data_IF_155759605462
#
_entry.id   IF_155759605462
#
_cell.length_a   1.000
_cell.length_b   1.000
_cell.length_c   1.000
_cell.angle_alpha   90.00
_cell.angle_beta   90.00
_cell.angle_gamma   90.00
#
_symmetry.space_group_name_H-M   'P 1'
#
loop_
_entity.id
_entity.type
_entity.pdbx_description
1 polymer ?
#
# COMPACT_ATOMS: atom_id res chain seq x y z
N UNK A 1 20.43 7.15 2.44
CA UNK A 1 19.80 6.72 1.50
C UNK A 1 18.25 5.68 2.58
N UNK A 2 16.94 6.68 2.05
CA UNK A 2 16.05 6.03 3.76
C UNK A 2 15.18 4.53 3.42
N UNK A 3 15.18 3.63 4.23
CA UNK A 3 14.91 2.55 3.46
C UNK A 3 13.08 2.05 4.10
N UNK A 4 12.47 3.56 3.84
CA UNK A 4 11.22 3.72 3.74
C UNK A 4 9.91 4.12 2.42
N UNK A 5 11.28 3.93 1.68
CA UNK A 5 10.75 3.83 -0.03
C UNK A 5 10.47 2.81 -0.90
N UNK A 6 10.30 1.62 -0.14
CA UNK A 6 9.79 -0.19 -0.93
C UNK A 6 8.69 0.07 -0.98
N UNK A 7 7.42 0.53 0.06
CA UNK A 7 6.25 0.95 0.36
C UNK A 7 5.56 1.65 -0.57
N UNK A 8 4.77 1.50 -1.65
CA UNK A 8 3.57 2.50 -2.37
C UNK A 8 2.27 2.45 -1.01
N UNK A 9 2.07 4.16 -0.92
CA UNK A 9 0.93 4.08 -0.93
C UNK A 9 -0.31 4.13 -1.44
N UNK A 10 -1.31 3.60 -1.11
CA UNK A 10 -2.25 3.52 -1.95
C UNK A 10 -3.44 4.16 -0.87
N UNK A 11 -4.31 5.55 -1.34
CA UNK A 11 -5.67 6.60 -0.65
C UNK A 11 -6.67 5.77 -1.43
N UNK A 12 -7.49 5.03 -0.92
CA UNK A 12 -9.07 4.71 -1.58
C UNK A 12 -9.74 5.35 -0.62
N UNK A 13 -10.73 6.93 -0.81
CA UNK A 13 -12.12 7.17 0.17
C UNK A 13 -11.60 8.39 1.17
N UNK A 14 -10.11 8.11 0.98
CA UNK A 14 -9.35 8.63 2.57
C UNK A 14 -8.73 7.83 3.58
N UNK A 15 -9.00 6.35 3.18
CA UNK A 15 -8.34 5.10 3.92
C UNK A 15 -7.33 5.05 3.22
N UNK A 16 -6.23 4.77 4.10
CA UNK A 16 -5.20 4.83 3.66
C UNK A 16 -4.70 2.88 4.01
N UNK A 17 -3.66 2.66 2.91
CA UNK A 17 -3.22 0.91 2.80
C UNK A 17 -2.20 1.35 2.02
N UNK A 18 -1.34 0.40 3.03
CA UNK A 18 0.49 0.26 2.61
C UNK A 18 0.63 -0.80 1.49
N UNK A 19 0.84 -0.52 0.37
CA UNK A 19 0.75 -1.94 -0.53
C UNK A 19 2.75 -2.14 -0.57
N UNK A 20 2.75 -3.59 -0.21
CA UNK A 20 4.38 -3.67 -0.28
C UNK A 20 4.75 -3.97 -1.41
N UNK A 21 5.78 -3.66 -1.92
CA UNK A 21 5.99 -3.57 -3.60
C UNK A 21 5.41 -3.04 -4.59
N UNK A 22 4.76 -1.79 -4.36
CA UNK A 22 3.89 -1.30 -5.07
C UNK A 22 5.01 0.01 -5.14
N UNK A 23 4.82 0.67 -6.49
CA UNK A 23 5.99 2.35 -6.69
C UNK A 23 4.90 3.10 -7.24
N UNK A 24 5.47 4.43 -6.96
CA UNK A 24 4.25 5.49 -6.87
C UNK A 24 4.21 5.74 -8.75
N UNK A 25 2.95 5.79 -8.70
CA UNK A 25 2.45 6.11 -9.93
C UNK A 25 2.21 4.64 -11.13
N UNK A 26 2.43 3.49 -10.49
CA UNK A 26 1.89 2.22 -10.67
C UNK A 26 0.43 1.95 -10.77
N UNK A 27 -0.33 1.33 -11.71
CA UNK A 27 -1.70 0.90 -11.22
C UNK A 27 -1.18 -0.80 -11.45
N UNK A 28 -1.67 -1.21 -9.82
CA UNK A 28 -1.30 -2.71 -9.68
C UNK A 28 -2.55 -3.09 -9.36
N UNK A 29 -2.70 -4.75 -9.42
CA UNK A 29 -3.42 -5.28 -8.51
C UNK A 29 -2.67 -5.35 -7.12
N UNK A 30 -3.53 -5.43 -5.97
CA UNK A 30 -3.30 -6.31 -4.52
C UNK A 30 -4.32 -6.49 -3.89
N UNK A 31 -4.23 -7.40 -3.21
CA UNK A 31 -4.44 -7.98 -2.25
C UNK A 31 -4.51 -7.76 -0.20
N UNK A 32 -5.66 -6.99 0.13
CA UNK A 32 -5.78 -6.82 1.19
C UNK A 32 -5.21 -7.79 2.03
N UNK A 33 -3.91 -7.75 3.01
CA UNK A 33 -3.51 -9.30 3.91
C UNK A 33 -4.36 -8.50 5.73
N UNK A 34 -4.10 -7.32 5.77
CA UNK A 34 -4.69 -7.34 6.68
C UNK A 34 -5.58 -5.47 7.07
N UNK A 35 -6.62 -5.65 7.69
CA UNK A 35 -7.39 -4.34 8.08
C UNK A 35 -7.04 -3.88 9.41
N UNK A 36 -6.50 -3.03 9.53
CA UNK A 36 -6.47 -2.10 11.20
C UNK A 36 -7.44 -0.87 11.13
N UNK A 37 -7.82 -0.63 12.61
CA UNK A 37 -8.63 1.12 12.41
C UNK A 37 -8.29 2.41 11.56
N UNK A 38 -7.19 2.17 11.24
CA UNK A 38 -6.74 3.58 10.81
C UNK A 38 -5.91 3.21 8.92
N UNK A 39 -6.03 2.31 8.93
CA UNK A 39 -4.77 1.60 7.72
C UNK A 39 -5.28 0.46 7.42
N UNK A 40 -5.20 0.01 6.21
CA UNK A 40 -4.75 -1.49 5.79
C UNK A 40 -3.31 -1.88 5.09
N UNK A 41 -2.97 -3.12 5.32
CA UNK A 41 -1.69 -3.09 4.44
C UNK A 41 -2.39 -4.51 3.37
N UNK A 42 -1.43 -4.62 2.19
CA UNK A 42 -1.95 -4.82 1.01
C UNK A 42 -0.37 -5.61 0.60
N UNK A 43 -0.59 -6.67 -0.25
CA UNK A 43 0.75 -7.11 -1.06
C UNK A 43 0.31 -7.05 -2.65
N UNK A 44 1.15 -6.64 -3.22
CA UNK A 44 0.84 -6.51 -4.46
C UNK A 44 0.66 -8.22 -5.13
N UNK A 45 -0.02 -8.50 -6.12
CA UNK A 45 -0.51 -9.50 -7.04
C UNK A 45 0.49 -9.77 -8.22
#
# INVERSE_FOLDING_TARGET
>A
MSHRGDAGVAKIQGFVIFVSGAKEGEHVKFKITRVARRFATAEKI
#
